data_IF_286979372960
#
_entry.id   IF_286979372960
#
_cell.length_a   1.000
_cell.length_b   1.000
_cell.length_c   1.000
_cell.angle_alpha   90.00
_cell.angle_beta   90.00
_cell.angle_gamma   90.00
#
_symmetry.space_group_name_H-M   'P 1'
#
loop_
_entity.id
_entity.type
_entity.pdbx_description
1 polymer ?
#
# COMPACT_ATOMS: atom_id res chain seq x y z
N UNK A 1 23.21 -10.82 3.33
CA UNK A 1 22.85 -9.70 3.80
C UNK A 1 21.42 -9.28 3.39
N UNK A 2 20.68 -8.29 4.64
CA UNK A 2 19.60 -7.84 4.51
C UNK A 2 19.90 -7.07 3.36
N UNK A 3 19.04 -6.52 2.60
CA UNK A 3 18.65 -5.72 1.52
C UNK A 3 18.29 -4.63 1.99
N UNK A 4 17.54 -4.42 3.05
CA UNK A 4 16.93 -2.88 3.70
C UNK A 4 17.54 -2.65 4.89
N UNK A 5 18.45 -3.24 5.45
CA UNK A 5 19.46 -2.88 6.56
C UNK A 5 19.14 -1.36 6.84
N UNK A 6 19.18 -1.12 7.89
CA UNK A 6 19.36 0.51 7.92
C UNK A 6 18.08 1.57 7.14
N UNK A 7 17.10 0.92 6.47
CA UNK A 7 15.70 1.36 5.59
C UNK A 7 15.17 1.31 6.83
N UNK A 8 14.16 2.82 6.42
CA UNK A 8 12.64 2.51 7.08
C UNK A 8 11.32 2.12 6.25
N UNK A 9 10.42 1.60 6.55
CA UNK A 9 9.27 1.06 5.65
C UNK A 9 8.30 1.70 6.28
N UNK A 10 7.53 2.70 6.16
CA UNK A 10 6.06 2.85 6.70
C UNK A 10 5.07 1.88 5.25
N UNK A 11 4.21 1.34 6.09
CA UNK A 11 3.36 0.22 5.71
C UNK A 11 1.93 0.59 6.13
N UNK A 12 0.98 1.74 5.27
CA UNK A 12 -0.62 1.50 5.45
C UNK A 12 -1.18 -0.02 5.11
N UNK A 13 -2.29 -0.10 6.60
CA UNK A 13 -3.02 -1.46 5.96
C UNK A 13 -2.36 -2.51 6.66
N UNK A 14 -1.46 -2.18 7.53
CA UNK A 14 -0.72 -3.15 7.81
C UNK A 14 -1.28 -4.06 8.81
N UNK A 15 -2.08 -4.37 9.43
CA UNK A 15 -2.60 -5.61 9.85
C UNK A 15 -3.76 -6.18 9.04
N UNK A 16 -4.08 -5.50 7.75
CA UNK A 16 -4.68 -6.53 6.31
C UNK A 16 -3.58 -7.66 5.85
N UNK A 17 -4.27 -8.61 4.90
CA UNK A 17 -3.65 -9.89 5.00
C UNK A 17 -2.30 -9.16 3.70
N UNK A 18 -2.87 -8.59 2.77
CA UNK A 18 -1.42 -7.65 2.27
C UNK A 18 -0.43 -7.42 2.65
N UNK A 19 -0.77 -6.11 3.75
CA UNK A 19 -0.08 -5.50 4.83
C UNK A 19 0.62 -6.29 5.51
N UNK A 20 0.00 -7.23 6.02
CA UNK A 20 1.20 -8.22 7.14
C UNK A 20 1.87 -8.81 6.21
N UNK A 21 1.72 -9.14 5.32
CA UNK A 21 2.67 -9.96 3.96
C UNK A 21 4.04 -8.62 3.74
N UNK A 22 3.93 -7.93 3.48
CA UNK A 22 4.45 -6.87 3.12
C UNK A 22 5.06 -6.35 4.15
N UNK A 23 4.78 -6.42 5.70
CA UNK A 23 5.34 -5.88 6.79
C UNK A 23 6.92 -7.17 7.24
N UNK A 24 6.22 -8.38 6.81
CA UNK A 24 6.82 -9.20 7.51
C UNK A 24 8.48 -9.68 6.26
N UNK A 25 7.56 -9.32 5.09
CA UNK A 25 8.58 -9.12 4.17
C UNK A 25 9.86 -8.13 4.04
N UNK A 26 9.48 -7.45 4.75
CA UNK A 26 10.42 -6.00 5.33
C UNK A 26 11.46 -6.08 6.38
N UNK A 27 10.38 -6.51 7.38
CA UNK A 27 11.28 -7.15 8.53
C UNK A 27 12.37 -8.40 8.23
N UNK A 28 11.86 -9.69 7.34
CA UNK A 28 12.91 -9.99 7.19
C UNK A 28 13.86 -9.80 6.44
N UNK A 29 14.17 -8.61 5.80
CA UNK A 29 15.05 -8.18 4.79
C UNK A 29 15.92 -6.97 5.61
N UNK A 30 15.94 -6.52 7.13
CA UNK A 30 16.06 -5.96 8.09
C UNK A 30 16.32 -4.44 7.81
N UNK A 31 14.69 -4.01 7.24
CA UNK A 31 13.90 -2.78 7.68
C UNK A 31 13.42 -2.59 8.82
N UNK A 32 13.42 -1.38 9.28
CA UNK A 32 12.68 -0.70 10.85
C UNK A 32 11.33 -0.28 9.82
N UNK A 33 10.11 -0.55 11.06
CA UNK A 33 8.92 -0.31 9.86
C UNK A 33 8.07 0.26 11.17
N UNK A 34 7.33 1.39 10.03
CA UNK A 34 6.21 1.81 11.01
C UNK A 34 5.11 1.00 10.07
N UNK A 35 4.22 0.72 11.24
CA UNK A 35 2.84 -0.09 10.88
C UNK A 35 1.38 0.90 11.26
N UNK A 36 1.05 1.35 9.88
CA UNK A 36 -0.36 2.14 9.83
C UNK A 36 -1.30 1.33 9.68
N UNK A 37 -2.40 1.03 10.75
CA UNK A 37 -3.81 0.12 10.30
C UNK A 37 -4.54 1.21 11.36
N UNK A 38 -6.33 1.18 11.16
CA UNK A 38 -7.08 2.22 12.40
C UNK A 38 -7.26 0.63 13.78
N UNK A 39 -6.84 -0.52 13.05
CA UNK A 39 -7.17 -1.66 14.15
C UNK A 39 -6.05 -1.96 14.81
N UNK A 40 -5.44 -1.15 16.65
CA UNK A 40 -4.73 -1.20 17.23
C UNK A 40 -4.44 -2.27 17.58
N UNK A 41 -5.67 -3.70 18.17
CA UNK A 41 -4.92 -4.64 18.96
C UNK A 41 -4.82 -5.69 17.56
N UNK A 42 -5.01 -5.51 15.99
CA UNK A 42 -4.36 -6.01 15.09
C UNK A 42 -2.67 -6.10 15.04
N UNK A 43 -2.46 -4.69 15.14
CA UNK A 43 -1.21 -3.80 14.57
C UNK A 43 -0.30 -4.41 16.09
N UNK A 44 -0.99 -4.62 17.17
CA UNK A 44 0.27 -5.00 18.58
C UNK A 44 0.20 -6.72 18.02
N UNK A 45 -0.62 -7.19 17.98
CA UNK A 45 -0.50 -8.73 17.35
C UNK A 45 0.40 -9.11 16.03
N UNK A 46 0.37 -7.87 15.07
CA UNK A 46 1.70 -7.48 13.70
C UNK A 46 2.83 -7.85 14.66
N UNK A 47 2.73 -7.01 15.09
CA UNK A 47 3.71 -6.20 15.74
C UNK A 47 4.77 -7.28 16.63
N UNK A 48 4.11 -7.63 17.62
CA UNK A 48 4.34 -9.33 18.45
C UNK A 48 5.00 -10.58 17.60
N UNK A 49 4.51 -10.16 16.49
CA UNK A 49 4.63 -11.70 15.55
C UNK A 49 6.09 -11.30 14.65
N UNK A 50 6.25 -10.09 14.56
CA UNK A 50 7.55 -9.82 13.74
C UNK A 50 8.63 -10.31 14.64
N UNK A 51 8.61 -10.47 16.20
CA UNK A 51 9.75 -11.08 16.49
C UNK A 51 10.65 -9.80 17.66
N UNK A 52 11.09 -10.21 18.35
CA UNK A 52 11.58 -9.06 19.81
C UNK A 52 13.40 -8.07 19.08
N UNK A 53 13.54 -8.74 17.92
CA UNK A 53 14.61 -8.09 17.40
C UNK A 53 14.51 -6.97 15.88
N UNK A 54 13.02 -6.88 15.46
CA UNK A 54 12.66 -6.63 14.78
C UNK A 54 12.23 -5.00 15.01
N UNK A 55 12.82 -3.89 14.52
CA UNK A 55 12.44 -2.07 15.04
C UNK A 55 11.18 -2.12 14.68
N UNK A 56 10.08 -1.98 15.23
CA UNK A 56 8.66 -1.83 15.00
C UNK A 56 7.46 -0.75 15.24
N UNK A 57 7.03 0.10 14.71
CA UNK A 57 6.37 0.98 15.58
C UNK A 57 4.88 0.72 15.26
N UNK A 58 4.12 0.45 16.03
CA UNK A 58 2.75 0.44 15.68
C UNK A 58 1.79 1.62 16.23
N UNK A 59 1.37 2.14 15.28
CA UNK A 59 0.32 3.65 15.14
C UNK A 59 -1.18 3.34 14.67
N UNK A 60 -1.92 3.37 15.36
CA UNK A 60 -3.11 3.51 15.09
C UNK A 60 -3.55 4.91 14.74
N UNK A 61 -4.18 4.71 13.54
CA UNK A 61 -4.79 6.08 12.89
C UNK A 61 -5.58 5.68 11.18
N UNK A 62 -6.16 7.14 11.38
CA UNK A 62 -7.36 6.95 10.73
C UNK A 62 -7.01 7.79 9.43
N UNK A 63 -6.55 7.19 8.27
CA UNK A 63 -5.87 7.38 7.14
C UNK A 63 -6.36 8.46 6.29
N UNK A 64 -7.74 8.40 6.65
CA UNK A 64 -8.79 9.30 5.85
C UNK A 64 -8.68 11.01 6.42
N UNK A 65 -8.16 11.09 7.94
CA UNK A 65 -7.83 12.63 8.62
C UNK A 65 -6.68 13.06 8.13
N UNK A 66 -6.49 13.43 7.23
CA UNK A 66 -4.69 14.38 7.09
C UNK A 66 -3.73 14.82 8.61
N UNK A 67 -4.67 15.41 9.41
CA UNK A 67 -4.06 15.63 10.88
C UNK A 67 -3.60 14.45 11.85
N UNK A 68 -4.49 13.20 11.66
CA UNK A 68 -4.00 12.14 12.06
C UNK A 68 -2.66 11.55 11.39
N UNK A 69 -3.13 11.34 9.90
CA UNK A 69 -2.03 11.18 9.28
C UNK A 69 -0.69 11.98 9.43
N UNK A 70 -0.39 13.13 9.50
CA UNK A 70 1.12 13.84 9.62
C UNK A 70 1.21 13.70 11.18
N UNK A 71 0.09 13.70 12.51
CA UNK A 71 1.01 13.25 13.43
C UNK A 71 1.70 12.12 13.90
N UNK A 72 1.28 10.89 13.04
CA UNK A 72 1.83 9.21 13.13
C UNK A 72 2.80 9.47 11.93
N UNK A 73 3.11 10.27 10.74
CA UNK A 73 4.57 10.34 10.33
C UNK A 73 5.38 10.77 11.23
N UNK A 74 5.29 11.89 12.11
CA UNK A 74 5.91 12.63 12.49
C UNK A 74 6.41 11.80 13.86
N UNK A 75 5.71 11.08 14.55
CA UNK A 75 6.08 9.96 15.52
C UNK A 75 6.75 8.85 14.62
N UNK A 76 6.54 8.36 13.77
CA UNK A 76 7.55 7.98 12.95
C UNK A 76 9.17 8.86 13.04
N UNK A 77 9.18 9.33 11.80
CA UNK A 77 10.02 10.24 12.21
C UNK A 77 11.10 10.37 13.37
N UNK A 78 10.29 10.61 14.74
CA UNK A 78 11.13 10.84 15.89
C UNK A 78 11.64 9.92 16.15
N UNK A 79 11.08 8.53 16.22
CA UNK A 79 11.13 7.35 16.53
C UNK A 79 12.61 6.62 15.63
N UNK A 80 12.56 7.15 14.14
CA UNK A 80 13.73 6.18 13.13
C UNK A 80 14.58 7.19 12.89
N UNK A 81 14.02 8.68 12.71
CA UNK A 81 15.40 9.44 12.13
C UNK A 81 14.74 10.41 10.64
N UNK A 82 13.91 9.21 9.83
CA UNK A 82 13.78 9.12 8.91
C UNK A 82 12.76 7.87 8.13
N UNK A 83 12.22 8.13 7.04
CA UNK A 83 11.30 7.38 6.02
C UNK A 83 11.91 7.20 4.72
N UNK A 84 11.71 5.57 4.38
CA UNK A 84 12.83 5.69 2.83
C UNK A 84 11.80 5.41 1.97
N UNK A 85 11.10 4.80 2.97
CA UNK A 85 9.85 3.67 1.85
C UNK A 85 8.14 3.88 2.91
N UNK A 86 7.70 4.21 1.54
CA UNK A 86 6.30 3.96 1.25
C UNK A 86 5.41 3.33 0.71
N UNK A 87 5.31 2.22 1.62
CA UNK A 87 3.82 1.27 1.17
C UNK A 87 2.35 0.94 1.16
N UNK A 88 2.14 2.24 0.15
CA UNK A 88 0.61 2.40 0.15
C UNK A 88 -0.53 0.89 -0.09
N UNK A 89 -0.57 0.30 1.25
CA UNK A 89 -1.25 -1.10 1.10
C UNK A 89 -2.56 -1.04 1.17
N UNK A 90 -3.07 0.42 2.34
CA UNK A 90 -4.25 0.91 2.89
C UNK A 90 -5.66 0.49 1.88
N UNK A 91 -6.54 -0.07 1.45
CA UNK A 91 -7.65 0.00 0.40
C UNK A 91 -8.78 -0.80 0.98
N UNK A 92 -9.64 -0.83 0.31
CA UNK A 92 -11.19 -1.07 0.41
C UNK A 92 -12.10 -1.56 -0.80
N UNK A 93 -12.92 -2.84 -0.99
CA UNK A 93 -13.38 -3.08 -1.87
C UNK A 93 -15.31 -3.14 -1.80
N UNK A 94 -16.06 -2.85 -2.47
CA UNK A 94 -17.26 -3.02 -2.24
C UNK A 94 -17.83 -3.13 -3.48
N UNK A 95 -18.59 -4.35 -3.69
CA UNK A 95 -19.27 -4.63 -5.02
C UNK A 95 -21.04 -3.49 -4.92
N UNK A 96 -21.12 -2.93 -5.43
CA UNK A 96 -22.37 -1.90 -6.11
C UNK A 96 -23.51 -2.34 -6.27
N UNK A 97 -24.51 -1.49 -6.08
CA UNK A 97 -25.47 -1.54 -7.41
C UNK A 97 -25.08 -0.77 -8.87
N UNK A 98 -25.49 -1.20 -10.17
CA UNK A 98 -25.32 -0.30 -11.20
C UNK A 98 -24.67 1.41 -10.79
N UNK A 99 -24.12 1.73 -11.76
CA UNK A 99 -23.45 3.15 -11.50
C UNK A 99 -24.68 4.12 -11.51
N UNK A 100 -25.20 4.27 -12.14
CA UNK A 100 -26.70 5.29 -12.25
C UNK A 100 -27.36 5.30 -10.61
N UNK A 101 -27.32 4.08 -10.32
CA UNK A 101 -27.80 3.56 -8.60
C UNK A 101 -27.13 3.76 -7.39
N UNK A 102 -25.93 4.47 -7.87
CA UNK A 102 -24.75 4.53 -7.08
C UNK A 102 -24.93 5.75 -5.91
N UNK A 103 -25.43 5.26 -4.69
CA UNK A 103 -25.60 6.77 -3.84
C UNK A 103 -24.05 7.25 -3.50
N UNK A 104 -23.91 8.56 -3.33
CA UNK A 104 -22.87 9.32 -3.40
C UNK A 104 -22.29 8.99 -1.77
N UNK A 105 -22.51 8.46 -0.47
CA UNK A 105 -22.12 8.12 0.51
C UNK A 105 -20.72 6.84 0.24
N UNK A 106 -21.21 6.20 -1.12
CA UNK A 106 -20.54 4.56 -1.29
C UNK A 106 -19.58 5.41 -1.87
N UNK A 107 -20.33 5.85 -3.32
CA UNK A 107 -19.20 6.97 -4.11
C UNK A 107 -17.78 7.40 -3.30
N UNK A 108 -18.58 8.25 -2.57
CA UNK A 108 -17.29 9.31 -1.55
C UNK A 108 -16.72 7.98 -1.27
N UNK A 109 -17.08 7.49 -0.30
CA UNK A 109 -15.84 6.00 0.23
C UNK A 109 -15.22 5.35 -0.21
N UNK A 110 -15.82 4.98 -1.83
CA UNK A 110 -14.46 4.41 -2.83
C UNK A 110 -13.89 5.05 -2.64
N UNK A 111 -13.82 6.19 -3.23
CA UNK A 111 -12.74 7.30 -3.52
C UNK A 111 -12.05 7.57 -2.14
N UNK A 112 -12.79 7.83 -0.82
CA UNK A 112 -12.06 8.08 0.65
C UNK A 112 -10.81 7.36 0.49
N UNK A 113 -11.39 5.69 0.48
CA UNK A 113 -10.59 4.42 1.59
C UNK A 113 -9.62 4.66 0.23
N UNK A 114 -9.61 4.38 -1.20
CA UNK A 114 -8.64 3.66 -1.53
C UNK A 114 -7.45 5.33 -2.25
N UNK A 115 -8.28 6.18 -2.83
CA UNK A 115 -7.76 6.74 -3.38
C UNK A 115 -6.80 8.58 -2.22
N UNK A 116 -8.21 9.18 -1.44
CA UNK A 116 -7.80 10.36 -0.12
C UNK A 116 -6.39 9.77 0.63
N UNK A 117 -6.47 8.03 1.28
CA UNK A 117 -5.64 7.85 2.26
C UNK A 117 -4.10 7.57 1.24
N UNK A 118 -4.06 7.26 0.53
CA UNK A 118 -2.81 7.26 -0.77
C UNK A 118 -2.18 8.74 -0.38
N UNK A 119 -3.41 9.74 -1.16
CA UNK A 119 -2.90 11.15 -1.13
C UNK A 119 -2.62 11.56 0.30
N UNK A 120 -2.79 11.89 0.93
CA UNK A 120 -2.72 12.06 2.65
C UNK A 120 -1.23 11.58 3.08
N UNK A 121 -1.18 9.63 2.82
CA UNK A 121 0.10 9.83 3.19
C UNK A 121 1.20 9.91 2.53
N UNK A 122 1.18 10.20 1.10
CA UNK A 122 2.39 10.91 0.19
C UNK A 122 2.79 12.40 0.49
N UNK A 123 1.38 12.93 0.80
CA UNK A 123 1.57 14.47 1.19
C UNK A 123 2.27 14.53 2.53
N UNK A 124 2.06 14.14 3.30
CA UNK A 124 3.00 13.60 4.41
C UNK A 124 4.52 13.40 4.27
N UNK A 125 4.76 12.27 4.06
CA UNK A 125 5.40 11.60 3.66
C UNK A 125 7.09 12.13 2.68
N UNK A 126 6.25 12.45 1.16
CA UNK A 126 7.31 13.28 0.40
C UNK A 126 8.66 14.02 0.74
N UNK A 127 7.99 15.04 1.42
CA UNK A 127 8.74 16.19 2.33
C UNK A 127 10.40 15.77 2.67
N UNK A 128 10.00 14.46 3.45
CA UNK A 128 11.22 13.99 4.53
C UNK A 128 11.77 13.33 3.21
N UNK A 129 11.45 12.62 2.16
CA UNK A 129 12.31 11.51 1.20
C UNK A 129 12.94 12.83 0.40
N UNK A 130 12.30 14.11 0.32
CA UNK A 130 13.01 14.85 -0.28
C UNK A 130 14.23 15.42 -0.02
N UNK A 131 14.09 15.64 1.36
CA UNK A 131 14.85 16.06 1.93
C UNK A 131 16.08 15.19 2.39
N UNK A 132 15.75 13.93 2.63
CA UNK A 132 16.91 13.20 2.17
C UNK A 132 17.68 12.63 0.96
N UNK A 133 16.51 13.26 -0.01
CA UNK A 133 17.62 12.75 -1.52
C UNK A 133 17.16 11.53 -2.10
N UNK A 134 16.21 10.83 -1.06
CA UNK A 134 16.40 9.32 -2.01
C UNK A 134 14.52 8.60 -1.11
N UNK A 135 14.16 8.19 -1.94
CA UNK A 135 12.84 7.45 -1.60
C UNK A 135 11.94 6.36 -2.49
N UNK A 136 11.30 5.67 -1.99
CA UNK A 136 10.21 4.31 -3.00
C UNK A 136 9.26 4.38 -2.10
N UNK A 137 8.34 4.56 -3.41
CA UNK A 137 7.05 4.76 -3.21
C UNK A 137 6.28 3.57 -3.97
N UNK A 138 5.37 2.93 -3.18
CA UNK A 138 4.46 1.92 -3.89
C UNK A 138 3.24 1.64 -3.26
N UNK A 139 2.04 1.80 -4.71
CA UNK A 139 1.24 1.57 -4.22
C UNK A 139 0.29 0.76 -4.56
N UNK A 140 -0.83 0.53 -4.08
CA UNK A 140 -1.94 -0.59 -4.75
C UNK A 140 -2.46 -0.22 -5.25
N UNK A 141 -2.87 -0.28 -6.66
CA UNK A 141 -4.12 -0.07 -7.31
C UNK A 141 -4.88 -1.63 -7.71
N UNK A 142 -5.29 -2.05 -8.50
CA UNK A 142 -5.87 -3.55 -8.91
C UNK A 142 -6.04 -3.54 -10.59
N UNK A 143 -6.36 -4.47 -10.88
CA UNK A 143 -6.17 -5.13 -12.42
C UNK A 143 -8.09 -4.24 -12.96
N UNK A 144 -9.10 -4.05 -11.72
CA UNK A 144 -9.90 -3.18 -12.31
C UNK A 144 -10.07 -1.90 -12.52
N UNK A 145 -8.56 -1.53 -12.29
CA UNK A 145 -8.32 0.09 -12.59
C UNK A 145 -7.95 -0.32 -14.65
N UNK A 146 -8.01 -0.82 -15.39
CA UNK A 146 -7.58 -1.21 -16.62
C UNK A 146 -8.56 -1.68 -17.29
N UNK A 147 -9.77 -2.55 -16.72
CA UNK A 147 -10.93 -2.46 -16.90
C UNK A 147 -12.19 -1.93 -16.43
N UNK A 148 -13.60 -1.76 -16.65
CA UNK A 148 -14.76 -1.68 -16.23
C UNK A 148 -15.33 -2.71 -16.07
N UNK A 149 -15.40 -2.58 -15.07
CA UNK A 149 -16.26 -3.87 -14.54
C UNK A 149 -17.89 -3.72 -13.76
N UNK A 150 -18.75 -4.08 -14.27
CA UNK A 150 -20.01 -3.98 -13.90
C UNK A 150 -20.44 -3.88 -12.37
N UNK A 151 -21.33 -2.90 -11.73
CA UNK A 151 -21.48 -2.78 -10.37
C UNK A 151 -19.96 -2.40 -9.54
N UNK A 152 -18.66 -2.26 -10.10
CA UNK A 152 -18.13 -1.59 -9.86
C UNK A 152 -17.25 -0.54 -9.75
N UNK A 153 -18.03 0.45 -10.11
CA UNK A 153 -17.99 1.68 -11.04
C UNK A 153 -16.71 2.80 -9.77
N UNK A 154 -17.30 2.68 -8.92
CA UNK A 154 -16.70 3.69 -7.58
C UNK A 154 -15.26 3.62 -7.25
N UNK A 155 -15.15 1.73 -6.94
CA UNK A 155 -13.86 0.97 -7.44
C UNK A 155 -13.07 1.28 -8.37
N UNK A 156 -13.22 0.77 -9.58
CA UNK A 156 -12.10 1.01 -10.46
C UNK A 156 -12.21 2.50 -11.07
N UNK A 157 -12.92 3.60 -10.86
CA UNK A 157 -12.42 4.70 -10.74
C UNK A 157 -11.43 5.28 -9.92
N UNK A 158 -11.09 4.62 -8.69
CA UNK A 158 -10.56 5.18 -7.45
C UNK A 158 -9.18 4.57 -7.54
N UNK A 159 -8.97 3.52 -8.57
CA UNK A 159 -7.87 2.42 -8.48
C UNK A 159 -7.16 2.80 -9.82
N UNK A 160 -8.22 3.25 -11.13
CA UNK A 160 -7.33 4.33 -12.19
C UNK A 160 -6.37 5.22 -12.03
N UNK A 161 -7.42 6.33 -10.64
CA UNK A 161 -7.06 7.49 -10.49
C UNK A 161 -5.44 7.18 -9.75
N UNK A 162 -5.25 6.24 -8.53
CA UNK A 162 -3.95 5.82 -8.29
C UNK A 162 -3.36 5.53 -9.09
N UNK A 163 -3.07 5.23 -10.39
CA UNK A 163 -2.03 4.87 -11.89
C UNK A 163 -2.14 6.03 -11.53
N UNK A 164 -2.50 7.19 -12.26
CA UNK A 164 -2.34 8.36 -12.73
C UNK A 164 -1.43 9.26 -11.84
N UNK A 165 -2.15 8.78 -10.20
CA UNK A 165 -1.27 9.72 -9.19
C UNK A 165 0.40 9.15 -9.37
N UNK A 166 0.26 7.88 -9.60
CA UNK A 166 1.26 6.99 -9.39
C UNK A 166 2.52 7.65 -10.51
N UNK A 167 2.20 7.62 -11.55
CA UNK A 167 2.67 8.72 -12.94
C UNK A 167 2.81 10.11 -12.60
N UNK A 168 2.30 10.70 -12.04
CA UNK A 168 2.36 12.15 -11.63
C UNK A 168 3.30 12.09 -10.86
N UNK A 169 3.12 11.44 -9.90
CA UNK A 169 4.43 11.24 -8.31
C UNK A 169 5.58 11.07 -8.87
N UNK A 170 5.67 9.99 -9.89
CA UNK A 170 7.26 9.77 -10.65
C UNK A 170 7.55 10.98 -11.69
N UNK A 171 6.90 11.56 -12.02
CA UNK A 171 7.34 12.46 -12.89
C UNK A 171 7.95 13.98 -12.29
N UNK A 172 6.98 14.04 -11.07
CA UNK A 172 7.52 15.36 -10.46
C UNK A 172 8.60 15.11 -9.39
N UNK A 173 8.84 13.67 -9.00
CA UNK A 173 10.13 13.81 -7.94
C UNK A 173 11.26 13.30 -8.77
N UNK A 174 11.15 12.71 -10.34
CA UNK A 174 12.41 11.68 -11.09
C UNK A 174 13.81 12.50 -10.65
N UNK A 175 13.95 13.65 -10.20
CA UNK A 175 14.94 14.48 -9.64
C UNK A 175 15.63 14.29 -8.13
N UNK A 176 14.83 13.86 -7.42
CA UNK A 176 14.70 14.02 -5.80
C UNK A 176 15.37 12.49 -5.72
N UNK A 177 15.52 11.77 -6.18
CA UNK A 177 15.96 10.18 -6.05
C UNK A 177 14.74 9.52 -5.76
N UNK A 178 13.15 10.06 -5.73
CA UNK A 178 12.16 8.94 -5.42
C UNK A 178 11.69 8.28 -6.39
N UNK A 179 11.38 7.21 -6.43
CA UNK A 179 10.42 6.41 -7.35
C UNK A 179 9.28 6.34 -6.79
N UNK A 180 8.38 6.56 -7.76
CA UNK A 180 6.67 5.98 -7.41
C UNK A 180 6.22 4.93 -8.36
N UNK A 181 5.66 3.66 -7.92
CA UNK A 181 5.65 2.55 -8.87
C UNK A 181 4.33 2.58 -7.91
N UNK A 182 2.85 1.76 -8.89
CA UNK A 182 2.23 0.63 -8.41
C UNK A 182 1.92 -0.66 -8.76
N UNK A 183 1.11 -1.59 -8.22
CA UNK A 183 1.17 -2.80 -8.34
C UNK A 183 -0.63 -3.16 -8.98
N UNK A 184 -0.77 -3.94 -9.97
CA UNK A 184 -2.12 -3.90 -9.93
C UNK A 184 -2.00 -5.88 -9.67
N UNK A 185 -2.57 -5.97 -8.54
CA UNK A 185 -3.23 -7.48 -8.50
C UNK A 185 -4.48 -7.68 -9.04
N UNK A 186 -4.42 -9.10 -9.65
CA UNK A 186 -5.47 -9.90 -9.60
C UNK A 186 -6.37 -10.16 -8.41
N UNK A 187 -7.27 -11.20 -8.65
CA UNK A 187 -7.55 -11.93 -6.99
C UNK A 187 -6.54 -12.15 -5.81
N UNK A 188 -6.61 -11.50 -4.95
CA UNK A 188 -5.52 -11.39 -4.45
C UNK A 188 -6.03 -13.14 -2.60
N UNK A 189 -5.70 -14.38 -2.88
CA UNK A 189 -5.59 -15.21 -2.35
C UNK A 189 -5.86 -14.62 -0.40
N UNK A 190 -7.02 -14.46 0.14
CA UNK A 190 -7.50 -14.01 1.07
C UNK A 190 -8.39 -14.90 1.64
N UNK A 191 -8.53 -15.18 2.96
CA UNK A 191 -9.83 -15.87 3.63
C UNK A 191 -11.36 -14.87 3.51
N UNK A 192 -11.43 -13.81 3.51
CA UNK A 192 -12.31 -12.85 2.44
C UNK A 192 -12.82 -13.36 1.03
N UNK A 193 -11.89 -13.38 0.59
CA UNK A 193 -12.29 -13.68 -0.96
C UNK A 193 -12.54 -15.04 -1.30
N UNK A 194 -12.00 -15.75 -0.42
CA UNK A 194 -12.48 -17.36 -0.82
C UNK A 194 -13.64 -17.47 -0.15
N UNK A 195 -13.87 -16.81 1.25
CA UNK A 195 -15.58 -17.09 1.59
C UNK A 195 -16.17 -16.28 0.83
N UNK A 196 -16.27 -15.17 -0.12
CA UNK A 196 -16.77 -14.47 -1.41
C UNK A 196 -17.29 -15.45 -2.39
N UNK A 197 -15.89 -16.01 -2.62
CA UNK A 197 -16.19 -16.71 -4.01
C UNK A 197 -15.71 -18.61 -3.45
N UNK A 198 -16.23 -18.76 -3.11
CA UNK A 198 -16.39 -20.39 -2.79
C UNK A 198 -16.04 -21.54 -3.59
N UNK A 199 -16.59 -21.16 -4.90
CA UNK A 199 -16.29 -21.84 -6.11
C UNK A 199 -15.35 -21.76 -6.88
N UNK A 200 -14.42 -20.52 -6.52
CA UNK A 200 -13.39 -20.09 -7.23
C UNK A 200 -12.05 -21.26 -7.54
N UNK A 201 -11.27 -21.42 -8.33
CA UNK A 201 -10.29 -22.25 -8.70
C UNK A 201 -9.04 -21.42 -7.88
N UNK A 202 -8.62 -21.57 -6.62
CA UNK A 202 -7.95 -20.42 -5.68
C UNK A 202 -6.58 -20.71 -5.97
N UNK A 203 -6.34 -21.58 -6.72
CA UNK A 203 -4.97 -21.81 -7.20
C UNK A 203 -4.51 -20.70 -8.33
N UNK A 204 -4.82 -19.85 -9.14
CA UNK A 204 -5.22 -19.07 -9.83
C UNK A 204 -5.19 -17.52 -9.26
N UNK A 205 -5.20 -17.72 -7.78
CA UNK A 205 -5.17 -16.35 -6.90
C UNK A 205 -3.83 -16.22 -7.14
N UNK A 206 -3.73 -15.05 -6.87
CA UNK A 206 -2.43 -14.10 -6.42
C UNK A 206 -2.02 -14.43 -4.66
N UNK A 207 -0.95 -14.98 -4.35
CA UNK A 207 -0.63 -15.36 -2.81
C UNK A 207 0.27 -13.52 -2.32
N UNK A 208 -0.82 -12.81 -1.27
CA UNK A 208 -0.52 -12.09 -0.24
C UNK A 208 1.34 -12.15 -0.13
N UNK A 209 2.51 -13.05 -0.05
CA UNK A 209 3.82 -13.08 -0.28
C UNK A 209 4.06 -12.80 -1.47
N UNK A 210 3.43 -13.13 -2.74
CA UNK A 210 3.89 -12.80 -3.81
C UNK A 210 4.45 -11.39 -4.26
N UNK A 211 2.98 -10.83 -3.91
CA UNK A 211 2.93 -9.19 -4.20
C UNK A 211 3.68 -8.21 -2.95
N UNK A 212 4.15 -9.32 -1.81
CA UNK A 212 5.07 -8.55 -0.80
C UNK A 212 6.59 -8.65 -2.19
N UNK A 213 6.67 -9.80 -2.58
CA UNK A 213 7.77 -9.94 -3.11
C UNK A 213 8.05 -8.87 -4.41
N UNK A 214 6.93 -8.40 -5.09
CA UNK A 214 6.85 -7.35 -6.03
C UNK A 214 6.96 -6.73 -5.25
N UNK A 215 6.65 -6.02 -4.17
CA UNK A 215 6.48 -4.78 -3.75
C UNK A 215 7.89 -4.26 -2.85
N UNK A 216 9.14 -5.37 -2.50
CA UNK A 216 9.91 -5.24 -2.54
C UNK A 216 11.23 -5.50 -3.35
N UNK A 217 10.56 -5.57 -4.52
CA UNK A 217 11.24 -5.65 -5.46
C UNK A 217 11.63 -4.13 -6.37
N UNK A 218 10.29 -3.56 -6.06
CA UNK A 218 10.20 -2.25 -6.66
C UNK A 218 10.98 -1.21 -5.89
N UNK A 219 10.97 -1.86 -4.55
CA UNK A 219 12.09 -0.95 -3.32
C UNK A 219 13.24 -1.30 -3.29
N UNK A 220 14.02 -1.91 -4.06
CA UNK A 220 15.04 -1.94 -4.14
C UNK A 220 15.76 -1.52 -5.34
N UNK A 221 17.08 -1.40 -5.28
CA UNK A 221 18.11 -0.96 -5.78
C UNK A 221 18.01 -1.82 -7.23
N UNK A 222 17.77 -2.89 -7.23
CA UNK A 222 17.35 -3.94 -8.81
C UNK A 222 16.40 -3.06 -9.48
N UNK A 223 15.65 -2.04 -8.81
CA UNK A 223 14.12 -1.70 -9.31
C UNK A 223 14.82 0.03 -9.56
N UNK A 224 16.04 0.49 -9.32
CA UNK A 224 16.11 1.77 -9.21
C UNK A 224 16.22 2.49 -10.19
N UNK A 225 15.82 1.98 -11.68
CA UNK A 225 15.57 2.97 -12.84
C UNK A 225 13.85 2.36 -13.16
N UNK A 226 13.29 1.62 -12.54
CA UNK A 226 11.87 1.53 -12.53
C UNK A 226 11.02 2.99 -11.71
N UNK A 227 10.78 3.62 -11.99
CA UNK A 227 9.37 4.43 -11.82
C UNK A 227 8.39 5.44 -12.92
N UNK A 228 6.91 5.36 -11.99
CA UNK A 228 5.77 5.18 -13.26
C UNK A 228 4.96 4.31 -13.29
N UNK A 229 5.82 3.39 -13.38
CA UNK A 229 5.39 1.98 -13.68
C UNK A 229 3.93 1.49 -12.75
N UNK A 230 2.78 0.67 -13.83
CA UNK A 230 1.95 0.21 -13.40
C UNK A 230 1.99 -1.28 -13.42
N UNK A 231 2.40 -2.15 -12.57
CA UNK A 231 2.84 -3.62 -12.72
C UNK A 231 1.91 -4.40 -12.72
N UNK A 232 1.14 -5.22 -13.40
CA UNK A 232 0.38 -6.21 -13.46
C UNK A 232 0.88 -7.55 -12.77
N UNK A 233 0.01 -7.75 -11.54
CA UNK A 233 0.28 -8.81 -10.70
C UNK A 233 -0.58 -9.75 -10.77
N UNK A 234 -1.11 -10.86 -11.84
CA UNK A 234 -2.65 -11.05 -11.72
C UNK A 234 -2.75 -12.70 -11.66
N UNK A 235 -1.23 -13.06 -11.00
CA UNK A 235 -1.06 -14.76 -10.96
C UNK A 235 -1.64 -15.12 -12.33
N UNK A 236 -2.89 -16.38 -12.27
CA UNK A 236 -3.29 -16.82 -13.39
C UNK A 236 -4.65 -16.95 -13.52
N UNK A 237 -5.76 -16.17 -12.98
CA UNK A 237 -6.89 -15.00 -12.99
C UNK A 237 -7.11 -13.85 -14.15
#
# INVERSE_FOLDING_TARGET
MNQFSGKTALVTGAAGNLGTAVARAFAAEGAGLILIDRNEAALDQLRAGLGETVDALALPCDLMDPRSVSDEVERGLGHFGHIDILANIAGGFTMGPPLHETEDRDWDFMLNINLRTLFNCCRAVIPHMQANGWGRIVNVSARAAREGKARMGPYCAAKAAVITLTETLAAEHKHDGINANCILPGTIDTPQNRAAMPEAEFSNWVPPEALADVVLFLCSEAARCVSGAALPVYGRS
#
